data_IF_994192574613
#
_entry.id   IF_994192574613
#
_cell.length_a   1.000
_cell.length_b   1.000
_cell.length_c   1.000
_cell.angle_alpha   90.00
_cell.angle_beta   90.00
_cell.angle_gamma   90.00
#
_symmetry.space_group_name_H-M   'P 1'
#
loop_
_entity.id
_entity.type
_entity.pdbx_description
1 polymer ?
#
# COMPACT_ATOMS: atom_id res chain seq x y z
N UNK A 1 1.64 5.54 9.54
CA UNK A 1 2.41 5.06 8.56
C UNK A 1 3.83 4.23 8.59
N UNK A 2 4.34 3.25 8.27
CA UNK A 2 4.95 2.22 8.54
C UNK A 2 6.13 1.98 7.71
N UNK A 3 6.16 2.24 6.10
CA UNK A 3 7.49 2.58 5.88
C UNK A 3 7.18 1.81 3.86
N UNK A 4 8.22 1.94 3.26
CA UNK A 4 8.07 1.65 1.91
C UNK A 4 8.64 0.13 1.96
N UNK A 5 7.93 -0.88 1.45
CA UNK A 5 8.17 -2.32 1.45
C UNK A 5 8.42 -3.19 -0.05
N UNK A 6 9.13 -3.82 -0.24
CA UNK A 6 8.99 -4.62 -1.55
C UNK A 6 7.59 -5.80 -1.54
N UNK A 7 7.20 -5.92 -3.12
CA UNK A 7 6.09 -6.88 -3.15
C UNK A 7 6.27 -7.34 -4.28
N UNK A 8 5.58 -8.45 -3.82
CA UNK A 8 5.98 -9.74 -5.08
C UNK A 8 5.14 -10.16 -5.40
N UNK A 9 5.14 -11.66 -5.95
CA UNK A 9 3.96 -12.72 -6.34
C UNK A 9 2.90 -13.14 -4.94
N UNK A 10 3.97 -13.28 -4.44
CA UNK A 10 3.26 -13.66 -2.65
C UNK A 10 2.39 -12.44 -2.44
N UNK A 11 2.85 -11.09 -2.22
CA UNK A 11 2.14 -9.78 -1.81
C UNK A 11 2.18 -9.73 -0.51
N UNK A 12 2.74 -8.48 -0.10
CA UNK A 12 2.94 -7.85 1.31
C UNK A 12 1.62 -7.96 1.85
N UNK A 13 0.39 -7.50 1.60
CA UNK A 13 -0.72 -7.41 1.78
C UNK A 13 -1.73 -8.22 1.08
N UNK A 14 -2.79 -9.40 1.38
CA UNK A 14 -3.17 -10.47 0.87
C UNK A 14 -4.44 -10.33 0.96
N UNK A 15 -5.16 -9.66 2.03
CA UNK A 15 -6.67 -10.09 2.72
C UNK A 15 -7.63 -8.89 1.80
N UNK A 16 -7.14 -7.89 0.78
CA UNK A 16 -7.80 -7.04 0.00
C UNK A 16 -7.23 -7.14 -0.71
N UNK A 17 -7.64 -6.45 -2.43
CA UNK A 17 -7.09 -5.98 -3.46
C UNK A 17 -8.22 -4.78 -4.09
N UNK A 18 -7.74 -3.74 -4.64
CA UNK A 18 -8.76 -2.98 -5.59
C UNK A 18 -7.53 -2.16 -6.37
N UNK A 19 -8.21 -2.46 -7.28
CA UNK A 19 -7.69 -0.72 -8.02
C UNK A 19 -8.81 0.23 -8.62
N UNK A 20 -8.46 1.84 -8.65
CA UNK A 20 -9.07 2.88 -8.56
C UNK A 20 -8.10 3.94 -9.80
N UNK A 21 -8.91 4.40 -11.02
CA UNK A 21 -8.23 5.64 -11.75
C UNK A 21 -7.76 6.79 -10.59
N UNK A 22 -8.98 6.86 -9.70
CA UNK A 22 -8.62 8.00 -8.58
C UNK A 22 -8.42 7.20 -7.29
N UNK A 23 -7.08 6.88 -7.39
CA UNK A 23 -6.78 6.18 -5.86
C UNK A 23 -6.14 7.35 -4.93
N UNK A 24 -6.75 6.97 -3.80
CA UNK A 24 -6.26 8.20 -2.61
C UNK A 24 -5.44 7.16 -1.54
N UNK A 25 -5.08 7.84 -0.69
CA UNK A 25 -4.58 6.80 0.39
C UNK A 25 -6.06 6.85 1.64
N UNK A 26 -6.60 7.68 1.21
CA UNK A 26 -7.86 7.77 2.55
C UNK A 26 -9.17 6.64 1.65
N UNK A 27 -9.43 7.02 0.41
CA UNK A 27 -9.57 5.52 0.20
C UNK A 27 -9.23 4.33 -0.04
N UNK A 28 -8.17 4.16 0.08
CA UNK A 28 -7.77 2.81 0.15
C UNK A 28 -7.49 2.54 2.17
N UNK A 29 -7.51 3.55 2.78
CA UNK A 29 -7.76 3.06 4.35
C UNK A 29 -9.17 3.08 4.44
N UNK A 30 -10.33 3.58 3.59
CA UNK A 30 -11.12 3.63 3.70
C UNK A 30 -12.05 1.58 3.80
N UNK A 31 -11.40 1.43 2.11
CA UNK A 31 -11.53 0.21 1.12
C UNK A 31 -10.90 -0.88 2.47
N UNK A 32 -10.05 -0.63 3.13
CA UNK A 32 -9.24 -1.72 4.52
C UNK A 32 -10.21 -1.55 5.62
N UNK A 33 -11.00 -1.09 5.90
CA UNK A 33 -12.21 -0.95 7.08
C UNK A 33 -12.08 -2.23 7.53
N UNK A 34 -11.60 -2.46 8.79
CA UNK A 34 -11.70 -3.97 9.86
C UNK A 34 -10.33 -4.69 9.53
N UNK A 35 -8.78 -4.09 9.07
CA UNK A 35 -7.95 -4.88 8.66
C UNK A 35 -7.18 -3.68 9.34
N UNK A 36 -5.81 -4.50 9.93
CA UNK A 36 -4.86 -3.97 10.73
C UNK A 36 -4.20 -2.91 9.54
N UNK A 37 -3.38 -3.07 8.67
CA UNK A 37 -2.91 -2.96 7.66
C UNK A 37 -3.46 -2.52 6.68
N UNK A 38 -3.46 -1.10 5.64
CA UNK A 38 -3.70 -0.77 4.02
C UNK A 38 -2.19 -0.33 3.82
N UNK A 39 -1.96 -0.63 2.24
CA UNK A 39 -0.70 -0.56 1.68
C UNK A 39 -1.39 0.28 0.35
N UNK A 40 -0.39 1.22 -0.37
CA UNK A 40 -0.40 1.25 -2.14
C UNK A 40 0.41 1.19 -2.76
N UNK A 41 0.16 0.76 -3.90
CA UNK A 41 1.26 0.53 -4.83
C UNK A 41 0.71 0.97 -6.39
N UNK A 42 1.97 0.98 -7.26
CA UNK A 42 1.77 1.57 -8.34
C UNK A 42 0.80 2.75 -8.88
N UNK A 43 0.33 3.81 -8.31
CA UNK A 43 -0.03 4.70 -8.10
C UNK A 43 -1.68 4.26 -7.83
N UNK A 44 -2.40 3.53 -8.10
CA UNK A 44 -3.74 2.85 -8.33
C UNK A 44 -4.11 1.83 -7.67
N UNK A 45 -3.09 1.15 -6.96
CA UNK A 45 -3.76 -0.21 -6.51
C UNK A 45 -3.61 -0.27 -5.02
N UNK A 46 -4.47 -0.99 -4.32
CA UNK A 46 -4.90 -0.45 -2.94
C UNK A 46 -4.76 -2.16 -2.54
N UNK A 47 -3.72 -2.19 -1.02
CA UNK A 47 -3.84 -3.61 -0.85
C UNK A 47 -4.22 -3.80 0.66
N UNK A 48 -4.94 -4.56 1.08
CA UNK A 48 -5.29 -4.74 3.17
C UNK A 48 -4.78 -6.09 3.51
N UNK A 49 -4.37 -5.83 4.98
CA UNK A 49 -4.16 -7.31 5.27
C UNK A 49 -3.30 -7.31 6.93
N UNK A 50 -3.76 -8.34 7.68
CA UNK A 50 -3.31 -8.19 9.46
C UNK A 50 -2.46 -8.52 9.30
N UNK A 51 -1.38 -9.17 8.71
CA UNK A 51 0.35 -9.37 8.91
C UNK A 51 0.74 -8.93 7.87
N UNK A 52 2.46 -8.70 7.92
CA UNK A 52 3.10 -8.47 6.56
C UNK A 52 3.42 -10.05 6.51
N UNK A 53 4.01 -9.88 5.00
CA UNK A 53 4.91 -11.22 4.44
C UNK A 53 6.43 -11.20 4.77
N UNK A 54 6.95 -12.40 5.47
CA UNK A 54 8.01 -12.07 6.06
C UNK A 54 9.06 -11.74 5.63
N UNK A 55 9.11 -12.53 4.01
CA UNK A 55 10.01 -12.03 2.92
C UNK A 55 10.02 -10.28 2.29
N UNK A 56 8.70 -9.63 2.88
CA UNK A 56 9.25 -8.26 2.44
C UNK A 56 10.02 -7.36 3.03
N UNK A 57 10.89 -6.62 2.40
CA UNK A 57 11.98 -5.51 2.58
C UNK A 57 11.37 -4.16 3.40
N UNK A 58 12.20 -3.66 4.34
CA UNK A 58 11.61 -2.61 4.50
C UNK A 58 12.68 -1.45 3.29
N UNK A 59 12.47 -0.75 2.39
CA UNK A 59 13.03 -0.06 1.43
C UNK A 59 13.37 1.37 1.47
N UNK A 60 14.36 2.09 0.76
CA UNK A 60 14.45 3.92 0.85
C UNK A 60 13.05 4.28 0.45
N UNK A 61 12.54 5.17 0.48
CA UNK A 61 11.43 6.02 0.29
C UNK A 61 11.18 6.30 -0.86
N UNK A 62 12.49 6.45 -1.11
CA UNK A 62 12.24 6.82 -3.00
C UNK A 62 12.29 5.77 -3.89
N UNK A 63 11.57 4.79 -3.01
CA UNK A 63 11.50 3.27 -3.97
C UNK A 63 9.65 3.58 -4.33
N UNK A 64 9.21 4.05 -3.33
CA UNK A 64 7.64 4.52 -3.09
C UNK A 64 7.64 5.91 -3.50
N UNK A 65 7.77 6.32 -5.19
CA UNK A 65 7.91 7.55 -5.71
C UNK A 65 7.30 7.83 -6.76
N UNK A 66 5.96 6.59 -7.05
CA UNK A 66 4.48 7.36 -7.33
C UNK A 66 3.78 7.58 -7.08
N UNK A 67 3.13 8.89 -7.48
CA UNK A 67 1.34 9.69 -7.07
C UNK A 67 0.47 9.28 -7.09
N UNK A 68 -0.50 9.29 -6.08
CA UNK A 68 -1.50 8.89 -6.19
C UNK A 68 -2.21 9.06 -7.37
N UNK A 69 -3.18 7.72 -8.29
CA UNK A 69 -3.74 8.44 -9.41
C UNK A 69 -4.85 9.88 -8.93
N UNK A 70 -5.52 9.75 -7.98
CA UNK A 70 -6.80 10.81 -7.45
C UNK A 70 -5.91 11.27 -6.41
N UNK A 71 -4.68 11.60 -5.86
CA UNK A 71 -4.24 12.70 -5.02
C UNK A 71 -2.31 13.31 -5.25
N UNK A 72 -1.96 13.93 -5.12
CA UNK A 72 -0.56 14.55 -4.81
C UNK A 72 0.51 14.18 -4.09
N UNK A 73 -0.07 12.90 -2.98
CA UNK A 73 0.29 12.31 -2.04
C UNK A 73 1.57 10.73 -3.12
N UNK A 74 2.29 10.30 -2.27
CA UNK A 74 2.83 9.28 -3.01
C UNK A 74 2.00 7.70 -3.08
N UNK A 75 1.83 6.86 -3.51
CA UNK A 75 1.14 5.65 -3.95
C UNK A 75 2.23 4.52 -3.95
N UNK A 76 2.91 3.93 -3.62
CA UNK A 76 4.15 3.29 -3.73
C UNK A 76 5.00 3.26 -4.84
N UNK A 77 5.37 2.25 -5.50
CA UNK A 77 6.13 1.84 -7.13
C UNK A 77 5.91 0.76 -7.40
N UNK A 78 6.36 0.32 -8.34
CA UNK A 78 6.39 -0.49 -9.27
C UNK A 78 7.00 -1.94 -8.29
N UNK A 79 6.49 -2.79 -7.64
CA UNK A 79 6.74 -3.66 -6.60
C UNK A 79 7.49 -3.30 -5.48
N UNK A 80 6.80 -2.37 -5.12
CA UNK A 80 7.03 -1.21 -3.95
C UNK A 80 6.06 -0.55 -3.19
N UNK A 81 5.36 -1.08 -2.05
CA UNK A 81 3.97 -0.71 -1.13
C UNK A 81 4.57 0.04 -0.32
N UNK A 82 3.65 1.58 -0.38
CA UNK A 82 3.66 2.27 0.98
C UNK A 82 2.73 1.84 2.06
N UNK A 83 3.46 1.36 3.26
CA UNK A 83 2.36 0.32 4.30
C UNK A 83 1.75 1.11 5.63
N UNK A 84 0.93 1.67 6.24
CA UNK A 84 0.28 1.72 7.03
C UNK A 84 -0.40 1.06 7.87
N UNK A 85 -0.27 1.47 9.10
CA UNK A 85 -1.08 0.72 10.12
C UNK A 85 -2.31 1.56 10.30
N UNK A 86 -3.43 1.03 11.28
CA UNK A 86 -4.57 1.33 11.36
C UNK A 86 -4.89 1.66 12.87
N UNK A 87 -4.52 2.74 13.51
CA UNK A 87 -4.92 2.87 14.48
C UNK A 87 -6.48 3.15 14.79
N UNK A 88 -6.75 2.31 15.65
CA UNK A 88 -8.27 2.16 16.04
C UNK A 88 -8.52 3.27 17.18
#
# INVERSE_FOLDING_TARGET
>A
YIGCYTDNDYRVLRDGYKQDNNMTRDMCAAFCKGRKYYGVQYSRECFCGDSFEIASENVPENKCNMKCTGSSLMCGGSHKMNIFEKVY
#
